data_IF_411021191818
#
_entry.id   IF_411021191818
#
_cell.length_a   1.000
_cell.length_b   1.000
_cell.length_c   1.000
_cell.angle_alpha   90.00
_cell.angle_beta   90.00
_cell.angle_gamma   90.00
#
_symmetry.space_group_name_H-M   'P 1'
#
loop_
_entity.id
_entity.type
_entity.pdbx_description
1 polymer ?
#
# COMPACT_ATOMS: atom_id res chain seq x y z
N UNK A 1 11.22 -44.75 17.13
CA UNK A 1 9.91 -44.16 16.18
C UNK A 1 9.20 -42.60 16.34
N UNK A 2 9.34 -42.05 15.30
CA UNK A 2 9.95 -40.64 15.05
C UNK A 2 8.26 -39.74 14.89
N UNK A 3 7.21 -39.39 15.39
CA UNK A 3 6.78 -37.89 14.88
C UNK A 3 6.49 -37.28 15.75
N UNK A 4 7.82 -36.33 16.23
CA UNK A 4 7.59 -34.94 16.49
C UNK A 4 7.45 -34.34 15.12
N UNK A 5 6.27 -33.74 15.19
CA UNK A 5 5.88 -32.27 14.44
C UNK A 5 4.33 -31.90 14.34
N UNK A 6 4.77 -31.20 15.49
CA UNK A 6 4.11 -29.92 15.75
C UNK A 6 3.31 -29.59 14.82
N UNK A 7 2.50 -28.92 14.74
CA UNK A 7 1.64 -28.03 13.68
C UNK A 7 2.06 -26.62 13.33
N UNK A 8 2.70 -26.30 12.74
CA UNK A 8 3.20 -24.98 12.51
C UNK A 8 1.75 -24.38 12.00
N UNK A 9 1.49 -23.42 12.85
CA UNK A 9 0.33 -22.68 12.77
C UNK A 9 0.86 -22.09 11.53
N UNK A 10 -0.47 -21.73 10.39
CA UNK A 10 -0.21 -20.96 9.75
C UNK A 10 0.09 -19.95 9.29
N UNK A 11 1.21 -19.02 9.59
CA UNK A 11 1.23 -17.55 9.57
C UNK A 11 0.10 -16.92 8.61
N UNK A 12 -1.09 -16.43 8.46
CA UNK A 12 -2.07 -15.91 7.49
C UNK A 12 -0.90 -14.78 6.97
N UNK A 13 -1.35 -15.45 5.81
CA UNK A 13 -0.37 -14.27 5.03
C UNK A 13 -1.43 -13.16 4.86
N UNK A 14 -1.21 -12.00 5.08
CA UNK A 14 -2.00 -11.09 5.58
C UNK A 14 -2.40 -10.30 3.85
N UNK A 15 -3.64 -10.17 3.88
CA UNK A 15 -4.30 -9.72 2.20
C UNK A 15 -3.00 -8.03 1.78
N UNK A 16 -3.01 -8.00 0.54
CA UNK A 16 -2.15 -6.68 0.19
C UNK A 16 -3.18 -5.38 0.80
N UNK A 17 -4.26 -5.58 1.11
CA UNK A 17 -5.12 -4.57 1.14
C UNK A 17 -4.95 -4.20 2.54
N UNK A 18 -4.42 -5.18 3.69
CA UNK A 18 -3.77 -5.20 5.02
C UNK A 18 -2.35 -4.18 5.20
N UNK A 19 -1.69 -4.74 4.32
CA UNK A 19 -0.01 -4.53 4.44
C UNK A 19 -0.16 -2.82 3.71
N UNK A 20 -1.18 -2.76 3.26
CA UNK A 20 -1.55 -1.10 2.62
C UNK A 20 -1.51 -0.45 3.46
N UNK A 21 -2.87 -0.36 4.11
CA UNK A 21 -3.35 0.40 5.27
C UNK A 21 -2.24 -0.11 6.61
N UNK A 22 -1.70 -0.43 6.96
CA UNK A 22 -0.82 -0.48 7.96
C UNK A 22 0.93 0.56 7.66
N UNK A 23 0.77 0.42 6.42
CA UNK A 23 2.01 1.35 5.85
C UNK A 23 1.59 2.91 5.70
N UNK A 24 -0.22 2.97 5.17
CA UNK A 24 -0.16 4.42 5.01
C UNK A 24 -0.55 5.03 6.82
N UNK A 25 -0.84 3.87 7.45
CA UNK A 25 -0.89 4.37 8.87
C UNK A 25 0.23 4.90 9.58
N UNK A 26 1.11 3.74 9.24
CA UNK A 26 2.80 4.31 9.70
C UNK A 26 2.85 5.84 8.91
N UNK A 27 3.17 5.96 7.36
CA UNK A 27 2.91 7.69 7.08
C UNK A 27 2.07 8.31 7.75
N UNK A 28 1.39 8.05 8.41
CA UNK A 28 0.24 9.13 9.04
C UNK A 28 1.38 9.51 10.04
N UNK A 29 1.01 8.44 10.87
CA UNK A 29 2.47 8.66 12.45
C UNK A 29 3.29 9.41 12.07
N UNK A 30 4.00 9.21 11.15
CA UNK A 30 5.51 9.57 11.07
C UNK A 30 5.39 11.01 10.99
N UNK A 31 4.26 11.33 10.23
CA UNK A 31 4.61 12.98 9.41
C UNK A 31 3.36 13.75 10.42
N UNK A 32 2.57 13.46 11.07
CA UNK A 32 1.82 13.58 11.73
C UNK A 32 0.51 14.09 10.80
N UNK A 33 0.06 13.28 9.96
CA UNK A 33 -0.90 13.59 8.89
C UNK A 33 -2.34 14.06 9.35
N UNK A 34 -2.80 14.97 9.36
CA UNK A 34 -4.69 14.90 9.44
C UNK A 34 -5.58 13.67 8.50
N UNK A 35 -6.19 14.13 8.66
CA UNK A 35 -7.50 13.66 8.01
C UNK A 35 -7.22 13.79 6.61
N UNK A 36 -7.35 15.06 5.99
CA UNK A 36 -7.30 15.57 4.57
C UNK A 36 -5.78 15.13 3.82
N UNK A 37 -5.02 14.89 4.44
CA UNK A 37 -3.64 14.71 3.93
C UNK A 37 -3.64 13.08 4.03
N UNK A 38 -4.22 12.27 5.29
CA UNK A 38 -4.53 11.19 4.82
C UNK A 38 -5.47 10.23 3.53
N UNK A 39 -6.49 10.71 3.67
CA UNK A 39 -7.16 10.87 2.31
C UNK A 39 -6.66 10.65 1.04
N UNK A 40 -5.84 12.15 1.33
CA UNK A 40 -4.85 12.41 -0.12
C UNK A 40 -4.08 11.26 -0.70
N UNK A 41 -3.44 10.60 0.69
CA UNK A 41 -2.29 9.85 0.32
C UNK A 41 -3.32 8.68 -0.14
N UNK A 42 -4.34 7.81 0.65
CA UNK A 42 -4.94 6.78 0.47
C UNK A 42 -5.59 6.76 -1.13
N UNK A 43 -6.06 7.70 -1.27
CA UNK A 43 -6.72 8.09 -2.81
C UNK A 43 -5.40 8.21 -3.87
N UNK A 44 -4.34 8.48 -3.92
CA UNK A 44 -3.11 8.20 -4.56
C UNK A 44 -2.32 6.71 -4.32
N UNK A 45 -2.69 6.07 -3.02
CA UNK A 45 -2.01 4.83 -3.38
C UNK A 45 -2.86 3.74 -3.93
N UNK A 46 -4.51 4.18 -4.31
CA UNK A 46 -5.55 3.48 -5.18
C UNK A 46 -5.28 3.62 -6.49
N UNK A 47 -4.77 4.59 -6.82
CA UNK A 47 -4.37 5.16 -7.87
C UNK A 47 -4.66 6.33 -8.62
N UNK A 48 -5.51 6.98 -8.15
CA UNK A 48 -6.08 8.32 -8.37
C UNK A 48 -5.17 9.12 -8.71
N UNK A 49 -5.67 9.90 -10.16
CA UNK A 49 -4.82 10.94 -10.35
C UNK A 49 -5.94 12.05 -11.03
N UNK A 50 -5.70 14.00 -11.13
CA UNK A 50 -6.41 15.02 -11.82
C UNK A 50 -7.57 14.80 -11.66
N UNK A 51 -8.45 15.12 -12.23
CA UNK A 51 -9.66 14.54 -11.75
C UNK A 51 -10.54 14.22 -10.68
N UNK A 52 -10.13 12.92 -11.32
CA UNK A 52 -10.51 11.17 -10.30
C UNK A 52 -9.77 11.24 -8.71
N UNK A 53 -8.81 12.10 -8.68
CA UNK A 53 -8.08 12.48 -7.40
C UNK A 53 -9.02 13.66 -6.66
N UNK A 54 -8.86 14.30 -7.21
CA UNK A 54 -9.82 15.33 -6.95
C UNK A 54 -11.17 15.11 -6.23
N UNK A 55 -12.24 14.60 -7.27
CA UNK A 55 -13.37 14.24 -6.98
C UNK A 55 -13.11 13.07 -5.52
N UNK A 56 -12.71 12.36 -5.62
CA UNK A 56 -12.24 11.16 -4.64
C UNK A 56 -12.07 12.32 -3.34
N UNK A 57 -11.09 12.96 -2.89
CA UNK A 57 -10.70 14.03 -1.95
C UNK A 57 -12.16 14.93 -1.64
N UNK A 58 -13.06 15.10 -2.86
CA UNK A 58 -14.01 16.00 -2.28
C UNK A 58 -13.73 17.26 -2.63
N UNK A 59 -12.88 17.72 -3.97
CA UNK A 59 -12.53 19.20 -3.92
C UNK A 59 -12.09 19.25 -5.44
N UNK A 60 -12.04 20.65 -5.83
CA UNK A 60 -11.88 21.05 -7.12
C UNK A 60 -10.54 20.92 -7.18
N UNK A 61 -9.53 21.75 -8.77
CA UNK A 61 -8.70 21.24 -8.88
C UNK A 61 -7.46 22.58 -7.95
N UNK A 62 -7.88 23.62 -7.66
CA UNK A 62 -7.63 24.36 -6.81
C UNK A 62 -7.12 24.15 -5.68
N UNK A 63 -8.45 23.70 -4.80
CA UNK A 63 -8.61 23.01 -3.36
C UNK A 63 -7.56 21.91 -3.59
N UNK A 64 -7.60 21.20 -4.58
CA UNK A 64 -6.81 19.75 -4.33
C UNK A 64 -5.15 20.24 -4.57
N UNK A 65 -4.96 21.69 -5.22
CA UNK A 65 -3.34 21.83 -4.77
C UNK A 65 -3.26 22.11 -3.58
N UNK A 66 -3.73 22.97 -3.07
CA UNK A 66 -3.88 23.32 -1.63
C UNK A 66 -3.64 22.34 -0.74
N UNK A 67 -4.46 21.08 -0.91
CA UNK A 67 -4.33 19.79 -0.15
C UNK A 67 -2.93 19.31 -0.79
N UNK A 68 -1.99 19.43 -1.56
CA UNK A 68 -0.99 18.64 -1.79
C UNK A 68 0.28 19.81 -1.29
N UNK A 69 -0.28 21.06 -1.13
CA UNK A 69 0.16 21.82 -0.86
C UNK A 69 0.64 21.76 1.04
N UNK A 70 -0.80 21.32 1.70
CA UNK A 70 -0.71 21.21 3.71
C UNK A 70 0.05 19.88 3.25
N UNK A 71 -0.45 18.75 2.19
CA UNK A 71 0.86 17.61 2.92
C UNK A 71 1.98 18.05 2.54
N UNK A 72 3.08 18.27 1.46
CA UNK A 72 4.11 18.91 1.62
C UNK A 72 3.98 19.29 2.45
N UNK A 73 3.94 20.21 3.37
CA UNK A 73 3.76 21.41 4.46
C UNK A 73 4.08 20.12 5.93
N UNK A 74 3.10 18.91 6.12
CA UNK A 74 2.84 18.00 6.87
C UNK A 74 4.53 17.15 7.01
N UNK A 75 4.43 17.01 5.73
CA UNK A 75 5.66 16.39 5.29
C UNK A 75 7.02 16.36 5.57
N UNK A 76 7.13 18.06 5.71
CA UNK A 76 8.43 19.03 5.22
C UNK A 76 8.95 18.91 3.75
N UNK A 77 8.47 18.63 2.78
CA UNK A 77 8.56 18.45 1.37
C UNK A 77 8.77 17.28 0.98
N UNK A 78 8.45 16.54 1.20
CA UNK A 78 7.67 15.28 0.55
C UNK A 78 6.16 15.26 -0.45
N UNK A 79 6.07 15.05 -1.56
CA UNK A 79 5.08 15.25 -2.01
C UNK A 79 4.14 13.64 -1.97
N UNK A 80 2.73 14.13 -2.38
CA UNK A 80 1.99 12.95 -1.82
C UNK A 80 2.18 11.59 -2.56
N UNK A 81 2.36 11.97 -3.95
CA UNK A 81 3.13 10.97 -5.00
C UNK A 81 4.39 10.32 -4.20
N UNK A 82 5.47 10.83 -3.98
CA UNK A 82 6.41 9.80 -3.51
C UNK A 82 6.17 9.14 -2.37
N UNK A 83 5.60 10.32 -1.55
CA UNK A 83 4.95 9.41 -0.05
C UNK A 83 4.05 8.20 -0.55
N UNK A 84 3.42 7.89 -1.42
CA UNK A 84 2.62 6.74 -1.74
C UNK A 84 3.17 6.03 -2.78
N UNK A 85 4.65 5.95 -3.40
CA UNK A 85 5.52 5.29 -3.91
C UNK A 85 6.24 4.58 -2.42
N UNK A 86 6.39 5.39 -1.27
CA UNK A 86 7.32 4.67 -0.76
C UNK A 86 6.13 3.98 0.38
N UNK A 87 4.96 3.87 0.62
CA UNK A 87 3.22 2.32 1.19
C UNK A 87 3.57 1.92 0.28
N UNK A 88 3.77 2.40 -1.30
CA UNK A 88 3.64 0.64 -2.36
C UNK A 88 4.74 -0.29 -1.64
N UNK A 89 5.76 0.53 -1.75
CA UNK A 89 7.50 -0.25 -1.68
C UNK A 89 7.35 -1.46 -0.56
N UNK A 90 7.21 -0.43 0.80
CA UNK A 90 7.08 -0.69 1.80
C UNK A 90 5.74 -2.09 1.68
N UNK A 91 4.52 -2.02 1.49
CA UNK A 91 3.58 -2.88 1.21
C UNK A 91 3.64 -4.37 0.68
N UNK A 92 4.67 -4.41 -0.49
CA UNK A 92 5.26 -5.01 -0.94
C UNK A 92 6.27 -5.94 -0.67
N UNK A 93 7.28 -5.34 0.17
CA UNK A 93 8.79 -5.95 0.69
C UNK A 93 7.72 -6.94 2.00
N UNK A 94 6.91 -6.84 2.74
CA UNK A 94 5.83 -7.65 3.93
C UNK A 94 5.00 -8.82 2.93
N UNK A 95 5.10 -8.96 1.30
CA UNK A 95 4.69 -9.79 0.22
C UNK A 95 5.04 -11.41 0.72
N UNK A 96 4.12 -12.31 1.11
CA UNK A 96 5.08 -13.71 0.91
C UNK A 96 5.52 -13.83 -0.63
N UNK A 97 7.03 -14.15 -0.64
CA UNK A 97 7.69 -14.57 -1.77
C UNK A 97 6.56 -15.70 -2.51
N UNK A 98 6.14 -15.39 -3.43
CA UNK A 98 5.36 -16.19 -4.14
C UNK A 98 6.31 -16.85 -5.21
N UNK A 99 6.68 -18.22 -4.89
CA UNK A 99 7.81 -18.42 -5.66
C UNK A 99 6.74 -18.85 -7.18
N UNK A 100 6.54 -18.48 -8.63
CA UNK A 100 5.64 -19.43 -9.40
C UNK A 100 6.00 -20.73 -9.61
N UNK A 101 5.29 -21.66 -9.55
CA UNK A 101 5.11 -22.98 -9.41
C UNK A 101 5.61 -23.62 -11.20
N UNK A 102 6.63 -24.38 -11.09
CA UNK A 102 7.17 -24.78 -12.59
C UNK A 102 5.98 -25.15 -13.47
N UNK A 103 6.05 -24.69 -14.61
CA UNK A 103 5.10 -25.23 -15.37
C UNK A 103 4.52 -26.54 -15.47
N UNK A 104 3.62 -27.13 -15.76
CA UNK A 104 3.01 -28.99 -15.37
C UNK A 104 3.90 -29.21 -16.48
N UNK A 105 4.55 -30.37 -16.68
CA UNK A 105 4.93 -31.19 -17.37
C UNK A 105 4.19 -31.72 -18.42
N UNK A 106 4.22 -31.95 -19.37
CA UNK A 106 3.03 -33.52 -20.11
C UNK A 106 3.47 -34.69 -20.07
N UNK A 107 2.47 -35.33 -18.92
CA UNK A 107 2.67 -36.86 -18.87
C UNK A 107 2.57 -37.34 -20.18
N UNK A 108 3.46 -37.95 -20.81
CA UNK A 108 4.02 -38.58 -21.63
C UNK A 108 3.30 -39.97 -21.98
N UNK A 109 2.02 -39.96 -22.29
CA UNK A 109 1.49 -41.81 -22.48
C UNK A 109 2.64 -42.86 -22.67
N UNK A 110 3.00 -43.58 -22.48
CA UNK A 110 3.41 -45.19 -22.44
C UNK A 110 2.95 -46.40 -23.03
#
# INVERSE_FOLDING_TARGET
MDRRRTPTKPALAMSASLRRARAISAMTRRHGLDLRCQTLLEAVVEGARGAALAARVGADATELAQHEGWFMQATRGLTVYAAAAEVLHVSARGAPSVRPAPPAQPRRPG
#
